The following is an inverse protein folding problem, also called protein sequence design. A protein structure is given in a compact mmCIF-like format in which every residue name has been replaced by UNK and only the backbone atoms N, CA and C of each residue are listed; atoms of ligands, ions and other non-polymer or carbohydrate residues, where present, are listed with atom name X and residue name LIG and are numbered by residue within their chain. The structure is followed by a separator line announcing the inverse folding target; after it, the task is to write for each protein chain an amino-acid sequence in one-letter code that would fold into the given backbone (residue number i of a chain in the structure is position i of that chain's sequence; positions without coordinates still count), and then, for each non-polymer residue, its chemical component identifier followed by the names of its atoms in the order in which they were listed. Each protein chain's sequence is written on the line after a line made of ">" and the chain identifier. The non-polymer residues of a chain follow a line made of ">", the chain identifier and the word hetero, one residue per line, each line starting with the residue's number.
data_IF_369094856126
#
_entry.id   IF_369094856126
#
_cell.length_a   1.000
_cell.length_b   1.000
_cell.length_c   1.000
_cell.angle_alpha   90.00
_cell.angle_beta   90.00
_cell.angle_gamma   90.00
#
_symmetry.space_group_name_H-M   'P 1'
#
loop_
_entity.id
_entity.type
_entity.pdbx_description
1 polymer ?
#
# COMPACT_ATOMS: atom_id res chain seq x y z
N UNK A 1 22.71 10.35 2.82
CA UNK A 1 22.59 9.60 1.87
C UNK A 1 21.70 8.24 1.85
N UNK A 2 20.44 8.16 1.32
CA UNK A 2 20.16 6.90 1.64
C UNK A 2 19.59 6.76 0.13
N UNK A 3 18.86 5.35 0.11
CA UNK A 3 18.35 5.13 -1.37
C UNK A 3 16.98 5.71 -1.52
N UNK A 4 16.91 6.10 -2.42
CA UNK A 4 15.60 7.15 -3.09
C UNK A 4 14.76 6.38 -3.43
N UNK A 5 13.62 6.16 -2.82
CA UNK A 5 12.70 5.51 -2.47
C UNK A 5 11.45 6.26 -3.44
N UNK A 6 10.06 5.74 -4.17
CA UNK A 6 9.35 6.73 -4.95
C UNK A 6 8.59 6.29 -3.66
N UNK A 7 7.57 7.66 -3.70
CA UNK A 7 6.33 7.78 -2.72
C UNK A 7 5.64 8.69 -3.51
N UNK A 8 4.21 8.49 -3.43
CA UNK A 8 2.92 9.06 -4.17
C UNK A 8 2.65 10.73 -3.27
N UNK A 9 2.00 10.97 -4.14
CA UNK A 9 1.66 12.43 -3.53
C UNK A 9 0.51 12.62 -2.33
N UNK A 10 0.78 13.22 -1.50
CA UNK A 10 -0.59 13.40 -0.73
C UNK A 10 -0.06 12.05 0.49
N UNK A 11 1.07 11.46 0.57
CA UNK A 11 0.96 10.00 1.58
C UNK A 11 2.28 10.73 2.80
N UNK A 12 1.57 11.94 3.28
CA UNK A 12 2.65 12.43 4.94
C UNK A 12 2.63 10.61 5.48
N UNK A 13 1.94 10.23 5.93
CA UNK A 13 2.36 8.84 6.85
C UNK A 13 4.16 8.06 6.19
N UNK A 14 3.65 7.66 4.89
CA UNK A 14 4.93 7.29 4.34
C UNK A 14 6.07 7.84 3.76
N UNK A 15 5.68 9.14 3.94
CA UNK A 15 6.63 10.06 3.95
C UNK A 15 8.02 9.92 5.15
N UNK A 16 6.93 10.06 5.99
CA UNK A 16 7.70 10.28 7.61
C UNK A 16 8.50 8.81 7.75
N UNK A 17 7.61 7.83 7.20
CA UNK A 17 8.19 6.61 7.76
C UNK A 17 9.39 6.21 6.96
N UNK A 18 9.64 6.74 5.90
CA UNK A 18 10.62 6.62 5.30
C UNK A 18 11.70 7.29 5.52
N UNK A 19 11.68 8.36 6.16
CA UNK A 19 12.89 9.53 6.45
C UNK A 19 13.05 8.76 7.67
N UNK A 20 12.13 8.46 9.12
CA UNK A 20 12.78 7.52 9.91
C UNK A 20 13.47 6.07 10.29
N UNK A 21 13.40 6.01 9.05
CA UNK A 21 14.31 4.61 8.45
C UNK A 21 15.43 5.00 7.85
N UNK A 22 16.11 6.20 7.59
CA UNK A 22 17.26 6.95 7.24
C UNK A 22 16.45 6.89 5.35
N UNK A 23 15.87 6.13 5.04
CA UNK A 23 15.78 6.40 3.43
C UNK A 23 15.37 7.54 3.10
N UNK A 24 15.44 7.94 1.35
CA UNK A 24 14.95 9.45 0.96
C UNK A 24 14.00 9.06 0.03
N UNK A 25 12.47 9.64 1.04
CA UNK A 25 11.22 9.51 -0.37
C UNK A 25 11.29 10.46 -1.08
N UNK A 26 10.97 10.00 -2.71
CA UNK A 26 10.64 10.85 -3.61
C UNK A 26 9.72 10.86 -3.96
N UNK A 27 8.89 12.18 -3.44
CA UNK A 27 7.59 12.32 -4.25
C UNK A 27 7.39 12.44 -5.77
N UNK A 28 6.50 12.16 -6.34
CA UNK A 28 6.24 12.25 -7.81
C UNK A 28 5.03 11.08 -8.26
N UNK A 29 3.92 11.75 -9.14
CA UNK A 29 2.53 10.97 -9.34
C UNK A 29 3.62 10.09 -10.16
N UNK A 30 2.67 8.61 -10.11
CA UNK A 30 2.52 7.65 -10.48
C UNK A 30 2.92 7.15 -12.24
N UNK A 31 2.75 8.45 -13.13
CA UNK A 31 3.48 8.49 -14.42
C UNK A 31 4.54 8.93 -14.43
N UNK A 32 4.91 9.15 -13.54
CA UNK A 32 6.58 9.26 -13.88
C UNK A 32 7.29 8.42 -13.03
N UNK A 33 7.21 7.63 -12.08
CA UNK A 33 8.24 6.49 -11.86
C UNK A 33 9.05 5.72 -12.98
N UNK A 34 8.10 5.69 -13.78
CA UNK A 34 9.12 4.81 -14.54
C UNK A 34 10.56 5.44 -15.35
N UNK A 35 10.42 6.68 -15.62
CA UNK A 35 10.93 7.51 -16.09
C UNK A 35 12.35 8.07 -14.68
N UNK A 36 11.46 7.96 -13.73
CA UNK A 36 12.42 8.61 -12.68
C UNK A 36 13.67 7.04 -12.40
N UNK A 37 12.69 5.69 -12.43
CA UNK A 37 13.70 4.64 -12.46
C UNK A 37 14.78 4.77 -13.68
N UNK A 38 14.34 4.87 -14.38
CA UNK A 38 15.37 5.04 -15.65
C UNK A 38 16.46 6.21 -16.04
N UNK A 39 16.14 7.11 -15.02
CA UNK A 39 17.02 8.22 -15.34
C UNK A 39 18.14 7.98 -13.83
N UNK A 40 17.66 6.89 -13.08
CA UNK A 40 18.26 6.71 -11.45
C UNK A 40 17.68 7.92 -10.35
N UNK A 41 16.39 8.66 -10.74
CA UNK A 41 16.56 9.95 -9.80
C UNK A 41 15.44 8.87 -8.95
N UNK A 42 14.92 7.61 -9.25
CA UNK A 42 14.51 6.71 -8.06
C UNK A 42 15.71 5.42 -7.87
N UNK A 43 15.79 4.62 -6.73
CA UNK A 43 16.81 3.36 -6.39
C UNK A 43 15.51 2.26 -6.73
N UNK A 44 14.24 3.03 -5.76
CA UNK A 44 13.67 1.62 -5.69
C UNK A 44 12.18 2.12 -5.63
N UNK A 45 11.14 0.78 -5.50
CA UNK A 45 9.73 1.30 -5.58
C UNK A 45 9.37 0.43 -4.28
N UNK A 46 8.06 1.12 -3.39
CA UNK A 46 7.41 0.03 -2.78
C UNK A 46 6.09 0.07 -2.97
N UNK A 47 5.48 -1.09 -3.84
CA UNK A 47 4.42 -1.57 -4.30
C UNK A 47 4.15 -2.84 -4.24
N UNK A 48 2.69 -2.95 -4.52
CA UNK A 48 2.16 -4.34 -4.61
C UNK A 48 2.75 -5.21 -6.44
N UNK A 49 3.31 -6.10 -6.08
CA UNK A 49 3.72 -6.86 -7.52
C UNK A 49 2.52 -6.70 -8.26
N UNK A 50 1.92 -6.85 -8.14
CA UNK A 50 0.63 -6.40 -9.84
C UNK A 50 1.25 -5.38 -10.37
N UNK A 51 1.16 -4.19 -9.52
CA UNK A 51 1.44 -2.53 -10.11
C UNK A 51 3.18 -2.92 -10.61
N UNK A 52 4.15 -3.22 -10.06
CA UNK A 52 5.62 -3.68 -10.73
C UNK A 52 5.61 -4.08 -12.13
N UNK A 53 4.37 -5.33 -12.40
CA UNK A 53 4.23 -5.74 -13.10
C UNK A 53 3.42 -5.13 -14.58
N UNK A 54 2.32 -4.55 -14.06
CA UNK A 54 1.16 -3.47 -14.94
C UNK A 54 2.07 -2.62 -15.37
N UNK A 55 3.12 -1.83 -14.81
CA UNK A 55 3.19 -0.64 -15.11
C UNK A 55 4.63 -0.69 -15.71
N UNK A 56 5.19 -2.15 -15.78
CA UNK A 56 6.59 -2.79 -16.51
C UNK A 56 7.82 -2.21 -15.75
N UNK A 57 7.37 -1.47 -14.42
CA UNK A 57 8.63 -1.21 -13.46
C UNK A 57 9.63 -2.15 -13.51
N UNK A 58 9.45 -3.64 -13.24
CA UNK A 58 10.15 -4.23 -12.43
C UNK A 58 11.30 -4.54 -13.84
N UNK A 59 11.87 -3.99 -14.83
CA UNK A 59 12.33 -3.80 -16.36
C UNK A 59 13.70 -2.93 -15.42
N UNK A 60 13.34 -2.32 -14.67
CA UNK A 60 14.29 -1.29 -14.47
C UNK A 60 15.07 -2.08 -13.36
N UNK A 61 14.14 -2.94 -12.24
CA UNK A 61 14.49 -3.41 -10.82
C UNK A 61 15.55 -4.61 -11.10
N UNK A 62 16.40 -5.02 -9.65
CA UNK A 62 16.93 -6.51 -9.94
C UNK A 62 16.66 -6.90 -8.53
N UNK A 63 16.56 -6.60 -7.68
CA UNK A 63 15.66 -7.35 -6.19
C UNK A 63 14.38 -7.02 -6.12
N UNK A 64 14.00 -7.50 -5.44
CA UNK A 64 12.53 -7.90 -4.87
C UNK A 64 12.82 -8.15 -3.05
N UNK A 65 12.61 -7.49 -2.29
CA UNK A 65 11.83 -7.88 -0.93
C UNK A 65 10.41 -8.46 -0.40
N UNK A 66 10.04 -9.26 0.20
CA UNK A 66 8.59 -9.44 0.13
C UNK A 66 8.64 -9.16 1.72
N UNK A 67 8.55 -8.04 2.04
CA UNK A 67 7.63 -7.78 3.67
C UNK A 67 6.95 -6.88 3.77
N UNK A 68 5.54 -7.17 4.26
CA UNK A 68 4.45 -6.69 4.32
C UNK A 68 4.03 -5.48 5.18
N UNK A 69 4.82 -3.85 4.85
CA UNK A 69 5.07 -3.35 4.74
C UNK A 69 4.01 -1.92 5.01
N UNK A 70 2.94 -2.55 3.56
CA UNK A 70 1.66 -1.87 3.47
C UNK A 70 0.66 -2.33 2.98
N UNK A 71 -0.78 -1.80 3.64
CA UNK A 71 -1.90 -2.11 3.01
C UNK A 71 -2.12 -1.26 1.85
N UNK A 72 -2.37 -1.56 0.53
CA UNK A 72 -2.40 -0.81 -0.49
C UNK A 72 -4.03 -1.21 -0.73
N UNK A 73 -5.20 -0.17 -0.51
CA UNK A 73 -6.45 -0.28 -1.20
C UNK A 73 -6.73 1.09 -1.68
N UNK A 74 -8.46 0.84 -2.13
CA UNK A 74 -9.25 1.99 -3.25
C UNK A 74 -10.06 2.46 -2.61
N UNK A 75 -10.79 3.10 -2.72
CA UNK A 75 -12.07 3.66 -2.42
C UNK A 75 -12.71 4.14 -3.89
N UNK A 76 -14.23 3.71 -4.41
CA UNK A 76 -14.81 4.12 -5.15
C UNK A 76 -15.34 5.48 -4.52
N UNK A 77 -15.34 6.32 -4.90
CA UNK A 77 -15.91 7.75 -4.64
C UNK A 77 -17.21 8.17 -5.76
N UNK A 78 -18.81 7.80 -5.05
CA UNK A 78 -19.78 8.76 -5.93
C UNK A 78 -19.79 9.80 -5.24
N UNK A 79 -20.15 10.81 -5.93
CA UNK A 79 -20.77 11.96 -5.50
C UNK A 79 -22.24 11.91 -4.69
N UNK A 80 -22.51 12.20 -3.41
CA UNK A 80 -23.60 11.90 -3.18
C UNK A 80 -24.90 12.81 -3.77
N UNK A 81 -24.96 13.72 -3.88
CA UNK A 81 -25.78 14.73 -4.91
C UNK A 81 -26.70 14.01 -5.79
N UNK A 82 -25.23 13.59 -7.08
CA UNK A 82 -25.69 12.91 -7.83
C UNK A 82 -26.73 11.40 -7.63
N UNK A 83 -26.05 10.80 -6.34
CA UNK A 83 -26.53 9.10 -6.32
C UNK A 83 -27.90 9.30 -6.43
N UNK A 84 -28.55 10.19 -4.80
CA UNK A 84 -29.47 10.84 -4.27
C UNK A 84 -30.40 11.18 -5.54
N UNK A 85 -30.17 11.54 -6.39
CA UNK A 85 -30.97 11.78 -7.94
C UNK A 85 -31.33 10.35 -8.65
N UNK A 86 -30.88 9.41 -8.24
CA UNK A 86 -31.79 7.68 -8.71
C UNK A 86 -32.41 7.48 -7.85
N UNK A 87 -33.60 6.55 -8.33
CA UNK A 87 -34.44 6.20 -7.63
C UNK A 87 -33.99 5.15 -6.91
N UNK A 88 -34.65 4.87 -5.52
CA UNK A 88 -34.40 4.11 -4.64
C UNK A 88 -34.21 2.74 -5.18
N UNK A 89 -34.95 2.33 -5.70
CA UNK A 89 -34.60 0.83 -6.53
C UNK A 89 -33.36 1.00 -7.48
N UNK A 90 -32.73 1.67 -7.81
CA UNK A 90 -31.31 2.15 -8.38
C UNK A 90 -30.10 2.12 -7.84
N UNK A 91 -30.45 3.30 -6.48
CA UNK A 91 -29.66 3.06 -5.57
C UNK A 91 -29.21 1.85 -5.31
N UNK A 92 -29.96 0.70 -4.60
CA UNK A 92 -29.90 -0.66 -4.32
C UNK A 92 -29.48 -1.29 -5.25
N UNK A 93 -29.59 -1.13 -6.51
CA UNK A 93 -28.83 -1.89 -7.93
C UNK A 93 -26.92 -1.37 -7.56
N UNK A 94 -27.14 -0.42 -8.02
CA UNK A 94 -25.68 0.41 -7.49
C UNK A 94 -24.74 -0.13 -6.70
N UNK A 95 -25.51 0.22 -5.25
CA UNK A 95 -24.75 -0.53 -3.88
C UNK A 95 -24.46 -2.35 -4.60
N UNK A 96 -25.68 -3.19 -4.82
CA UNK A 96 -25.15 -4.70 -4.97
C UNK A 96 -24.58 -4.73 -6.07
N UNK A 97 -24.17 -3.89 -7.06
CA UNK A 97 -23.19 -4.70 -7.88
C UNK A 97 -22.08 -4.07 -7.92
N UNK A 98 -21.42 -3.35 -7.15
CA UNK A 98 -20.68 -2.36 -6.65
C UNK A 98 -19.96 -2.97 -5.42
N UNK A 99 -20.80 -3.58 -4.36
CA UNK A 99 -20.34 -4.35 -3.35
C UNK A 99 -19.87 -5.84 -4.10
N UNK A 100 -20.79 -6.46 -4.78
CA UNK A 100 -20.04 -7.57 -5.62
C UNK A 100 -18.98 -7.49 -6.76
N UNK A 101 -18.38 -6.42 -6.86
CA UNK A 101 -17.01 -6.38 -7.41
C UNK A 101 -16.31 -5.89 -6.46
N UNK A 102 -16.60 -5.52 -5.99
CA UNK A 102 -15.65 -5.10 -4.50
C UNK A 102 -14.81 -6.55 -4.10
N UNK A 103 -15.85 -7.48 -3.63
CA UNK A 103 -15.70 -8.71 -3.06
C UNK A 103 -15.01 -9.67 -3.81
N UNK A 104 -15.02 -9.10 -5.41
CA UNK A 104 -13.91 -10.20 -6.21
C UNK A 104 -12.81 -9.65 -6.08
N UNK A 105 -12.48 -8.71 -5.85
CA UNK A 105 -11.07 -7.62 -6.11
C UNK A 105 -10.35 -8.11 -4.74
N UNK A 106 -11.43 -8.37 -3.85
CA UNK A 106 -10.81 -8.98 -2.48
C UNK A 106 -10.44 -10.23 -2.19
N UNK A 107 -11.27 -11.13 -2.85
CA UNK A 107 -10.80 -12.83 -3.26
C UNK A 107 -10.29 -12.66 -4.38
N UNK A 108 -9.36 -11.86 -5.45
CA UNK A 108 -8.38 -12.27 -6.20
C UNK A 108 -7.07 -11.61 -5.61
N UNK A 109 -7.63 -10.55 -5.58
CA UNK A 109 -5.76 -9.17 -5.18
C UNK A 109 -4.85 -10.24 -4.52
N UNK A 110 -5.18 -11.39 -3.32
CA UNK A 110 -4.10 -11.80 -2.70
C UNK A 110 -3.67 -13.07 -4.06
N UNK A 111 -4.36 -13.58 -4.70
CA UNK A 111 -4.10 -14.54 -6.08
C UNK A 111 -3.14 -13.71 -6.94
N UNK A 112 -3.49 -12.65 -7.02
CA UNK A 112 -3.09 -12.03 -8.63
C UNK A 112 -1.61 -11.56 -8.04
N UNK A 113 -1.64 -11.21 -6.67
CA UNK A 113 -0.31 -10.66 -6.19
C UNK A 113 1.09 -11.85 -6.26
N UNK A 114 0.21 -12.49 -5.93
CA UNK A 114 1.21 -13.95 -6.43
C UNK A 114 1.13 -13.92 -7.52
N UNK A 115 1.05 -14.29 -8.38
CA UNK A 115 1.26 -14.31 -9.90
C UNK A 115 1.69 -13.44 -10.62
N UNK A 116 1.46 -12.57 -9.90
CA UNK A 116 2.67 -11.42 -10.22
C UNK A 116 4.14 -11.58 -9.96
N UNK A 117 4.01 -11.86 -8.62
CA UNK A 117 5.60 -12.23 -7.89
C UNK A 117 6.24 -13.15 -8.98
N UNK A 118 5.58 -14.21 -9.33
CA UNK A 118 6.31 -15.21 -10.22
C UNK A 118 6.51 -14.93 -11.27
N UNK A 119 5.77 -13.80 -11.57
CA UNK A 119 6.28 -13.40 -13.10
C UNK A 119 7.24 -12.48 -12.66
N UNK A 120 7.87 -11.89 -11.74
CA UNK A 120 8.65 -11.16 -11.35
C UNK A 120 9.95 -11.76 -11.42
N UNK A 121 10.11 -12.87 -10.53
CA UNK A 121 11.60 -14.18 -10.89
C UNK A 121 11.24 -14.52 -11.63
N UNK A 122 10.60 -14.80 -12.69
CA UNK A 122 10.78 -15.47 -13.82
C UNK A 122 11.00 -14.38 -15.21
N UNK A 123 10.93 -13.34 -14.81
CA UNK A 123 11.63 -11.67 -15.51
C UNK A 123 12.90 -11.76 -14.87
N UNK A 124 13.69 -12.38 -13.55
CA UNK A 124 14.98 -12.44 -13.49
C UNK A 124 15.45 -11.47 -12.20
N UNK A 125 14.29 -11.21 -11.47
CA UNK A 125 14.13 -10.04 -10.33
C UNK A 125 14.74 -11.77 -9.07
N UNK A 126 15.77 -11.09 -7.98
CA UNK A 126 16.17 -11.41 -6.98
C UNK A 126 15.76 -11.29 -5.71
N UNK A 127 15.05 -12.33 -5.02
CA UNK A 127 14.69 -12.28 -3.99
C UNK A 127 15.83 -11.59 -2.70
N UNK A 128 15.41 -10.91 -1.84
CA UNK A 128 16.35 -10.49 -1.00
C UNK A 128 15.65 -10.86 0.36
N UNK A 129 15.57 -11.55 1.39
CA UNK A 129 15.01 -11.60 2.71
C UNK A 129 15.95 -11.01 3.92
N UNK A 130 14.93 -9.15 4.44
CA UNK A 130 15.43 -9.34 5.72
C UNK A 130 15.86 -10.19 7.02
N UNK A 131 16.42 -10.12 7.70
CA UNK A 131 16.01 -10.99 9.34
C UNK A 131 15.27 -10.28 9.88
N UNK A 132 14.20 -11.04 10.47
CA UNK A 132 13.12 -11.00 11.42
C UNK A 132 12.97 -10.05 12.18
N UNK A 133 14.60 -9.87 13.00
CA UNK A 133 15.09 -8.88 13.74
C UNK A 133 14.91 -7.44 13.01
N UNK A 134 15.52 -7.22 12.01
CA UNK A 134 15.59 -5.98 11.20
C UNK A 134 14.18 -5.61 10.97
N UNK A 135 13.03 -6.61 10.92
CA UNK A 135 11.57 -6.35 10.11
C UNK A 135 10.78 -5.88 11.56
N UNK A 136 11.19 -6.45 12.81
CA UNK A 136 10.96 -5.92 14.06
C UNK A 136 10.96 -4.72 14.07
N UNK A 137 12.66 -4.39 14.16
CA UNK A 137 13.39 -2.61 14.63
C UNK A 137 12.34 -2.02 13.37
N UNK A 138 11.97 -2.10 12.31
CA UNK A 138 11.37 -1.06 11.33
C UNK A 138 10.31 -1.12 11.69
N UNK A 139 9.52 -1.71 12.26
CA UNK A 139 7.84 -1.44 12.37
C UNK A 139 7.74 -0.86 13.74
N UNK A 140 8.73 -1.02 14.96
CA UNK A 140 8.73 0.08 15.93
C UNK A 140 8.93 1.20 15.67
N UNK A 141 10.18 1.59 14.70
CA UNK A 141 10.32 3.10 14.35
C UNK A 141 9.16 3.30 13.52
N UNK A 142 8.66 2.88 12.61
CA UNK A 142 7.31 3.21 11.81
C UNK A 142 6.56 3.40 12.71
N UNK A 143 5.76 2.43 13.72
CA UNK A 143 4.83 2.95 14.30
C UNK A 143 4.64 4.36 15.41
N UNK A 144 6.55 4.29 15.73
CA UNK A 144 6.73 5.83 16.72
C UNK A 144 6.41 6.77 15.47
N UNK A 145 7.26 7.16 14.27
CA UNK A 145 6.55 7.99 13.53
C UNK A 145 5.62 8.37 12.85
N UNK A 146 4.60 7.38 13.25
CA UNK A 146 3.05 7.59 12.57
C UNK A 146 2.19 8.37 14.12
N UNK A 147 2.72 7.53 15.72
CA UNK A 147 2.26 8.52 16.99
C UNK A 147 3.04 9.95 16.70
N UNK A 148 4.03 9.94 16.33
CA UNK A 148 4.64 11.56 16.40
C UNK A 148 3.95 12.21 15.57
N UNK A 149 3.48 11.98 14.33
CA UNK A 149 2.65 12.66 13.33
C UNK A 149 1.21 13.13 13.99
N UNK A 150 0.84 11.73 14.66
CA UNK A 150 -0.39 11.95 15.28
C UNK A 150 -0.76 13.09 16.54
N UNK A 151 0.21 13.09 17.22
CA UNK A 151 1.17 14.38 18.21
C UNK A 151 1.06 15.44 17.79
N UNK A 152 1.55 15.95 16.13
CA UNK A 152 1.78 16.84 15.86
C UNK A 152 0.61 17.11 14.92
N UNK A 153 -0.60 16.60 15.07
CA UNK A 153 -1.79 16.97 14.31
C UNK A 153 -2.22 16.61 13.19
N UNK A 154 -1.12 15.92 12.77
CA UNK A 154 -1.05 15.49 10.77
C UNK A 154 -2.76 14.65 10.85
N UNK A 155 -2.18 13.79 11.91
CA UNK A 155 -3.54 12.60 12.06
C UNK A 155 -4.10 13.26 13.14
N UNK A 156 -5.74 12.73 13.40
CA UNK A 156 -6.62 12.63 14.54
C UNK A 156 -5.68 11.22 15.57
N UNK A 157 -5.39 11.62 16.73
CA UNK A 157 -4.60 10.48 17.61
C UNK A 157 -6.13 9.51 17.85
N UNK A 158 -6.91 9.79 17.97
CA UNK A 158 -8.07 8.96 18.73
C UNK A 158 -8.57 7.98 17.57
N UNK A 159 -8.60 8.33 15.86
CA UNK A 159 -8.82 7.47 15.08
C UNK A 159 -7.33 6.83 14.44
N UNK A 160 -6.04 7.23 14.91
CA UNK A 160 -5.32 6.29 15.28
C UNK A 160 -5.16 5.36 15.95
N UNK A 161 -5.48 5.47 17.58
CA UNK A 161 -6.01 4.47 18.69
C UNK A 161 -6.81 3.27 17.98
N UNK A 162 -8.24 4.32 17.38
CA UNK A 162 -8.87 3.12 16.93
C UNK A 162 -8.68 2.07 15.66
N UNK A 163 -7.84 2.37 15.12
CA UNK A 163 -7.28 1.73 14.06
C UNK A 163 -6.65 0.70 14.57
N UNK A 164 -5.65 0.91 15.44
CA UNK A 164 -5.02 0.37 16.44
C UNK A 164 -5.48 -0.92 17.11
N UNK A 165 -6.99 -0.50 17.83
CA UNK A 165 -7.33 -1.43 18.90
C UNK A 165 -7.67 -2.44 17.71
N UNK A 166 -8.87 -2.33 16.46
CA UNK A 166 -9.42 -2.64 15.75
C UNK A 166 -8.63 -3.58 14.68
N UNK A 167 -7.55 -3.32 14.40
CA UNK A 167 -6.21 -4.17 14.37
C UNK A 167 -5.73 -5.43 15.41
N UNK A 168 -5.66 -5.29 16.46
CA UNK A 168 -5.40 -6.14 17.43
C UNK A 168 -6.55 -6.61 17.79
N UNK A 169 -7.51 -6.34 17.92
CA UNK A 169 -8.64 -6.98 17.90
C UNK A 169 -9.05 -8.45 16.81
N UNK A 170 -8.69 -7.82 15.26
CA UNK A 170 -8.71 -8.81 14.44
C UNK A 170 -7.49 -9.49 14.60
N UNK A 171 -6.36 -9.42 15.01
CA UNK A 171 -5.24 -10.18 15.19
C UNK A 171 -5.70 -11.12 16.38
N UNK A 172 -5.89 -10.61 17.64
CA UNK A 172 -6.59 -11.76 18.57
C UNK A 172 -7.32 -12.71 18.46
N UNK A 173 -8.65 -12.35 17.66
CA UNK A 173 -9.36 -12.66 17.69
C UNK A 173 -9.64 -13.99 16.24
N UNK A 174 -8.62 -14.37 15.74
CA UNK A 174 -8.08 -15.33 14.82
C UNK A 174 -9.02 -15.49 13.95
N UNK A 175 -8.55 -15.45 12.46
CA UNK A 175 -8.75 -16.55 11.20
C UNK A 175 -9.95 -16.85 11.28
N UNK A 176 -10.85 -16.41 11.27
CA UNK A 176 -12.30 -17.05 10.72
C UNK A 176 -12.80 -16.12 9.73
N UNK A 177 -12.20 -15.72 8.60
CA UNK A 177 -12.39 -14.11 7.73
C UNK A 177 -12.43 -14.62 6.96
N UNK A 178 -10.69 -15.28 6.68
CA UNK A 178 -10.53 -15.97 5.21
C UNK A 178 -11.14 -16.77 4.70
N UNK A 179 -12.34 -16.99 4.17
CA UNK A 179 -13.08 -17.90 2.90
C UNK A 179 -13.41 -17.51 1.85
#
# INVERSE_FOLDING_TARGET
>A
DGQKVWIPEGDPAGFAALRALGVAPVVMPITDVMTGLQTDLLDSVSVPPVGAVVFQWFTRLKYVTDVPVAYVYAALLIDKQAFDRLSEDDQRVVREVMEGIYRKFDQNGVKENRQAMQALMENGLEMVEPQATEIAEWRDIVLQSHRDLARNGVFDSGLLDRIDSLITDYRNGGATGAQ
#
